data_IF_158847202682
#
_entry.id   IF_158847202682
#
_cell.length_a   1.000
_cell.length_b   1.000
_cell.length_c   1.000
_cell.angle_alpha   90.00
_cell.angle_beta   90.00
_cell.angle_gamma   90.00
#
_symmetry.space_group_name_H-M   'P 1'
#
loop_
_entity.id
_entity.type
_entity.pdbx_description
1 polymer ?
#
# COMPACT_ATOMS: atom_id res chain seq x y z
N UNK A 1 -13.09 55.81 44.86
CA UNK A 1 -13.35 54.48 44.46
C UNK A 1 -14.15 53.91 43.20
N UNK A 2 -15.70 53.98 43.04
CA UNK A 2 -16.11 53.53 41.50
C UNK A 2 -15.71 53.72 40.61
N UNK A 3 -15.06 54.92 40.42
CA UNK A 3 -14.21 55.11 39.44
C UNK A 3 -12.97 54.22 38.65
N UNK A 4 -12.29 54.27 39.91
CA UNK A 4 -11.19 52.69 39.60
C UNK A 4 -11.70 51.36 39.30
N UNK A 5 -12.73 51.12 39.55
CA UNK A 5 -13.64 49.77 39.82
C UNK A 5 -14.37 49.47 38.08
N UNK A 6 -14.78 50.79 37.58
CA UNK A 6 -15.14 51.08 36.13
C UNK A 6 -14.18 50.99 35.14
N UNK A 7 -12.94 51.74 35.38
CA UNK A 7 -11.53 51.84 34.40
C UNK A 7 -10.98 50.14 34.25
N UNK A 8 -10.78 49.15 35.89
CA UNK A 8 -10.73 47.76 35.66
C UNK A 8 -11.76 47.05 35.00
N UNK A 9 -12.90 47.34 35.40
CA UNK A 9 -13.64 46.42 34.63
C UNK A 9 -13.73 46.71 32.64
N UNK A 10 -13.41 47.71 32.29
CA UNK A 10 -13.53 48.42 30.85
C UNK A 10 -12.40 47.29 30.44
N UNK A 11 -10.95 48.01 31.09
CA UNK A 11 -9.61 47.22 30.93
C UNK A 11 -9.79 45.16 30.64
N UNK A 12 -10.45 44.79 31.77
CA UNK A 12 -11.35 43.80 31.73
C UNK A 12 -11.78 42.86 30.21
N UNK A 13 -13.15 44.17 29.74
CA UNK A 13 -13.47 43.88 29.13
C UNK A 13 -12.78 43.77 27.35
N UNK A 14 -12.05 44.93 27.61
CA UNK A 14 -10.91 45.36 26.30
C UNK A 14 -10.25 44.17 26.12
N UNK A 15 -9.42 43.72 26.96
CA UNK A 15 -8.59 42.11 26.98
C UNK A 15 -9.20 40.84 26.99
N UNK A 16 -10.67 40.93 27.20
CA UNK A 16 -11.43 39.71 27.24
C UNK A 16 -11.73 39.86 25.45
N UNK A 17 -11.95 40.73 24.92
CA UNK A 17 -12.60 40.88 23.50
C UNK A 17 -11.28 41.03 22.55
N UNK A 18 -10.50 41.54 22.78
CA UNK A 18 -8.64 41.14 22.01
C UNK A 18 -8.56 39.88 21.96
N UNK A 19 -8.49 39.33 23.43
CA UNK A 19 -8.50 37.61 23.27
C UNK A 19 -8.97 36.92 22.21
N UNK A 20 -10.61 37.42 22.19
CA UNK A 20 -11.98 36.56 21.67
C UNK A 20 -11.24 37.20 20.05
N UNK A 21 -11.32 37.89 19.54
CA UNK A 21 -10.88 38.22 18.25
C UNK A 21 -9.79 37.76 17.78
N UNK A 22 -9.02 37.72 18.95
CA UNK A 22 -7.38 36.97 17.69
C UNK A 22 -7.86 35.43 17.91
N UNK A 23 -9.08 34.53 19.01
CA UNK A 23 -9.14 33.42 18.99
C UNK A 23 -10.12 33.14 17.78
N UNK A 24 -10.96 34.28 17.37
CA UNK A 24 -11.51 34.05 16.00
C UNK A 24 -10.71 34.31 15.11
N UNK A 25 -10.08 34.84 14.72
CA UNK A 25 -8.93 34.90 13.48
C UNK A 25 -7.79 33.53 13.42
N UNK A 26 -7.81 33.06 14.93
CA UNK A 26 -7.15 32.20 14.37
C UNK A 26 -7.69 31.03 14.09
N UNK A 27 -9.13 30.53 14.49
CA UNK A 27 -10.25 29.75 13.75
C UNK A 27 -10.41 29.84 12.47
N UNK A 28 -10.61 30.92 11.54
CA UNK A 28 -10.94 31.02 10.75
C UNK A 28 -9.72 30.88 9.53
N UNK A 29 -8.48 31.25 10.34
CA UNK A 29 -7.17 30.75 9.53
C UNK A 29 -7.21 29.25 9.47
N UNK A 30 -7.30 28.54 10.55
CA UNK A 30 -7.27 26.99 10.05
C UNK A 30 -8.17 26.56 9.20
N UNK A 31 -9.20 27.25 9.36
CA UNK A 31 -10.41 26.94 8.25
C UNK A 31 -10.30 27.02 6.61
N UNK A 32 -9.78 28.17 6.77
CA UNK A 32 -8.94 28.12 5.16
C UNK A 32 -7.63 27.63 4.65
N UNK A 33 -6.93 27.33 5.85
CA UNK A 33 -5.89 26.64 5.70
C UNK A 33 -6.15 25.47 4.98
N UNK A 34 -6.77 24.68 5.90
CA UNK A 34 -7.19 23.08 5.94
C UNK A 34 -8.23 23.32 4.76
N UNK A 35 -8.86 23.87 3.81
CA UNK A 35 -9.77 23.51 2.57
C UNK A 35 -8.62 23.83 1.23
N UNK A 36 -7.36 25.00 1.56
CA UNK A 36 -6.25 25.40 0.73
C UNK A 36 -5.73 24.04 0.18
N UNK A 37 -5.26 23.48 2.21
CA UNK A 37 -4.95 21.84 1.63
C UNK A 37 -5.13 20.74 1.35
N UNK A 38 -6.67 20.94 1.36
CA UNK A 38 -7.75 19.93 1.14
C UNK A 38 -7.73 19.85 -0.35
N UNK A 39 -7.70 21.24 -1.23
CA UNK A 39 -7.77 21.53 -2.31
C UNK A 39 -6.96 20.95 -3.20
N UNK A 40 -5.42 20.92 -2.62
CA UNK A 40 -3.99 20.90 -3.23
C UNK A 40 -3.73 19.33 -2.97
N UNK A 41 -4.43 18.32 -1.80
CA UNK A 41 -4.35 16.77 -1.91
C UNK A 41 -5.55 16.65 -3.17
N UNK A 42 -6.82 17.21 -3.12
CA UNK A 42 -6.87 16.54 -4.20
C UNK A 42 -6.67 17.03 -5.73
N UNK A 43 -6.60 17.64 -5.89
CA UNK A 43 -5.29 17.61 -7.60
C UNK A 43 -4.04 16.93 -6.74
N UNK A 44 -3.53 15.94 -6.23
CA UNK A 44 -2.00 15.47 -5.85
C UNK A 44 -1.24 15.91 -5.93
N UNK A 45 -1.50 17.77 -5.75
CA UNK A 45 -0.32 18.50 -5.50
C UNK A 45 0.62 18.63 -3.84
N UNK A 46 0.98 17.05 -2.59
CA UNK A 46 0.93 16.65 -2.14
C UNK A 46 1.92 17.53 -1.10
N UNK A 47 3.30 17.72 -2.05
CA UNK A 47 4.63 18.67 -1.66
C UNK A 47 3.96 20.26 -0.93
N UNK A 48 3.18 20.83 -2.28
CA UNK A 48 2.34 22.04 -1.80
C UNK A 48 1.62 22.15 -0.60
N UNK A 49 0.90 20.99 -0.55
CA UNK A 49 -0.08 21.45 0.81
C UNK A 49 1.07 20.81 1.78
N UNK A 50 1.85 20.36 1.95
CA UNK A 50 3.01 20.49 3.03
C UNK A 50 3.93 21.88 3.62
N UNK A 51 4.17 22.28 2.10
CA UNK A 51 4.52 23.87 2.01
C UNK A 51 3.74 24.93 2.85
N UNK A 52 2.62 24.69 2.86
CA UNK A 52 1.84 25.45 3.33
C UNK A 52 1.33 25.06 4.45
N UNK A 53 1.70 23.92 5.25
CA UNK A 53 1.42 23.68 6.22
C UNK A 53 2.56 23.89 7.36
N UNK A 54 4.14 23.90 6.76
CA UNK A 54 4.88 24.16 7.27
C UNK A 54 5.15 25.83 7.43
N UNK A 55 4.46 26.59 6.62
CA UNK A 55 4.88 28.46 6.84
C UNK A 55 3.80 28.38 7.65
N UNK A 56 2.47 27.73 7.66
CA UNK A 56 1.44 27.92 9.35
C UNK A 56 1.97 27.66 9.92
N UNK A 57 2.86 26.40 10.38
CA UNK A 57 3.96 26.23 11.58
C UNK A 57 5.18 27.06 11.98
N UNK A 58 5.43 27.74 11.46
CA UNK A 58 6.39 28.94 11.72
C UNK A 58 5.59 30.18 12.26
N UNK A 59 4.45 30.47 11.97
CA UNK A 59 3.77 31.28 12.38
C UNK A 59 3.47 30.82 13.93
N UNK A 60 3.83 30.46 14.82
CA UNK A 60 3.28 29.91 15.97
C UNK A 60 2.14 29.71 16.35
N UNK A 61 1.16 29.08 15.29
CA UNK A 61 -0.52 29.08 15.95
C UNK A 61 -0.36 27.84 16.24
N UNK A 62 -0.33 28.02 17.92
CA UNK A 62 -0.82 26.74 18.69
C UNK A 62 -1.81 25.67 18.73
N UNK A 63 -2.92 26.11 18.12
CA UNK A 63 -3.95 25.19 17.88
C UNK A 63 -4.18 24.96 16.31
N UNK A 64 -4.37 23.85 15.64
CA UNK A 64 -4.50 23.57 14.58
C UNK A 64 -5.91 22.84 14.87
N UNK A 65 -6.56 22.88 13.72
CA UNK A 65 -7.97 21.95 13.52
C UNK A 65 -7.55 20.41 13.19
N UNK A 66 -8.13 19.67 13.33
CA UNK A 66 -8.49 18.32 13.20
C UNK A 66 -8.25 18.17 11.52
N UNK A 67 -8.72 19.16 10.41
CA UNK A 67 -8.80 19.17 9.25
C UNK A 67 -7.15 19.73 8.70
N UNK A 68 -6.77 20.58 9.26
CA UNK A 68 -5.29 20.98 8.57
C UNK A 68 -4.39 19.88 9.31
N UNK A 69 -4.64 18.83 10.32
CA UNK A 69 -3.76 18.03 10.91
C UNK A 69 -3.72 16.57 9.94
N UNK A 70 -5.45 16.07 9.76
CA UNK A 70 -5.94 15.48 8.44
C UNK A 70 -5.35 15.36 7.23
N UNK A 71 -4.96 16.54 6.87
CA UNK A 71 -4.57 17.31 5.22
C UNK A 71 -3.29 17.13 5.09
N UNK A 72 -2.42 17.29 6.45
CA UNK A 72 -1.11 17.47 6.20
C UNK A 72 -0.57 15.87 6.45
N UNK A 73 -0.59 14.65 7.30
CA UNK A 73 -0.92 13.28 7.47
C UNK A 73 -1.36 13.01 6.28
N UNK A 74 -2.24 13.29 5.61
CA UNK A 74 -2.79 12.90 4.25
C UNK A 74 -1.12 13.10 3.17
N UNK A 75 -0.83 13.85 3.11
CA UNK A 75 0.36 14.75 2.08
C UNK A 75 1.25 13.66 2.58
N UNK A 76 1.84 13.77 3.65
CA UNK A 76 2.81 12.36 4.17
C UNK A 76 2.69 11.16 3.83
N UNK A 77 1.23 10.95 4.17
CA UNK A 77 1.22 9.25 3.83
C UNK A 77 1.44 9.20 1.27
N UNK A 78 0.92 10.15 1.08
CA UNK A 78 1.37 10.05 -0.38
C UNK A 78 2.17 9.92 -1.19
N UNK A 79 3.17 11.08 -0.12
CA UNK A 79 4.66 11.23 -0.86
C UNK A 79 5.74 10.14 0.34
N UNK A 80 5.15 9.46 1.17
CA UNK A 80 6.46 8.52 1.99
C UNK A 80 6.58 9.29 3.11
N UNK A 81 6.70 11.05 3.52
CA UNK A 81 7.67 11.24 4.21
C UNK A 81 7.17 10.68 6.18
N UNK A 82 7.85 9.69 6.21
CA UNK A 82 7.78 9.15 7.28
C UNK A 82 7.87 10.15 8.59
N UNK A 83 9.50 10.73 8.20
CA UNK A 83 9.74 12.01 10.06
C UNK A 83 9.25 12.83 9.76
N UNK A 84 8.56 13.42 9.13
CA UNK A 84 7.21 14.65 8.82
C UNK A 84 5.97 13.98 9.53
N UNK A 85 5.58 12.96 8.95
CA UNK A 85 4.37 12.57 10.19
C UNK A 85 4.32 12.26 11.46
N UNK A 86 5.88 11.71 11.83
CA UNK A 86 6.11 11.32 13.00
C UNK A 86 6.50 12.53 13.88
N UNK A 87 6.83 13.46 13.03
CA UNK A 87 6.43 14.84 14.22
C UNK A 87 5.69 15.42 14.17
N UNK A 88 4.39 15.25 13.38
CA UNK A 88 3.22 16.12 13.50
C UNK A 88 2.88 14.97 14.71
N UNK A 89 2.87 13.52 14.29
CA UNK A 89 2.09 12.62 15.58
C UNK A 89 2.75 13.13 16.79
N UNK A 90 3.99 13.92 16.78
CA UNK A 90 4.73 13.84 18.62
C UNK A 90 4.33 15.03 18.86
N UNK A 91 3.92 16.11 17.87
CA UNK A 91 2.96 18.11 18.15
C UNK A 91 1.91 17.55 18.74
N UNK A 92 0.96 16.46 18.45
CA UNK A 92 -0.09 16.61 18.49
C UNK A 92 -0.69 15.49 19.62
N UNK A 93 0.26 14.76 20.19
CA UNK A 93 0.28 13.34 21.57
C UNK A 93 -0.87 13.67 21.99
N UNK A 94 -0.84 14.91 22.74
CA UNK A 94 -2.12 15.12 24.01
C UNK A 94 -3.37 15.65 23.25
N UNK A 95 -3.69 15.50 22.27
CA UNK A 95 -5.25 16.32 21.21
C UNK A 95 -5.53 14.41 21.24
N UNK A 96 -5.08 13.15 20.72
CA UNK A 96 -5.05 12.25 19.62
C UNK A 96 -6.19 11.46 20.46
N UNK A 97 -6.36 11.37 21.55
CA UNK A 97 -7.74 10.50 22.50
C UNK A 97 -8.47 10.87 21.87
N UNK A 98 -8.79 12.01 22.14
CA UNK A 98 -10.27 12.61 21.78
C UNK A 98 -10.46 13.23 20.20
N UNK A 99 -9.77 13.07 19.05
CA UNK A 99 -9.88 13.42 17.99
C UNK A 99 -10.13 11.73 17.00
N UNK A 100 -11.68 11.57 16.91
CA UNK A 100 -11.94 10.58 16.13
C UNK A 100 -11.28 10.72 14.43
N UNK A 101 -10.80 11.54 13.40
CA UNK A 101 -10.45 11.87 12.02
C UNK A 101 -8.99 12.31 12.11
N UNK A 102 -8.09 12.91 13.24
CA UNK A 102 -6.88 12.51 13.70
C UNK A 102 -6.48 10.83 13.45
N UNK A 103 -7.28 10.23 15.01
CA UNK A 103 -7.04 8.76 15.06
C UNK A 103 -6.52 8.23 13.72
N UNK A 104 -8.12 8.22 12.64
CA UNK A 104 -7.96 7.90 11.53
C UNK A 104 -7.35 8.06 10.69
N UNK A 105 -6.79 9.34 10.60
CA UNK A 105 -5.64 9.47 9.39
C UNK A 105 -4.23 9.24 10.00
N UNK A 106 -3.49 9.31 11.46
CA UNK A 106 -2.75 8.84 12.07
C UNK A 106 -2.44 7.04 11.37
N UNK A 107 -3.86 6.54 11.55
CA UNK A 107 -3.80 4.60 11.75
C UNK A 107 -3.46 4.82 9.79
N UNK A 108 -4.37 5.31 8.96
CA UNK A 108 -4.08 5.73 7.65
C UNK A 108 -2.18 5.46 7.34
N UNK A 109 -1.51 6.74 7.95
CA UNK A 109 -0.31 7.27 7.83
C UNK A 109 0.69 6.30 7.91
N UNK A 110 0.25 5.12 9.28
CA UNK A 110 1.26 4.32 9.72
C UNK A 110 1.04 2.92 9.20
N UNK A 111 0.02 2.47 8.54
CA UNK A 111 -0.65 1.00 8.18
C UNK A 111 0.27 1.30 6.49
N UNK A 112 0.18 2.90 5.75
CA UNK A 112 1.17 2.41 4.54
C UNK A 112 2.46 2.38 4.69
N UNK A 113 2.87 2.68 5.63
CA UNK A 113 4.78 2.84 6.24
C UNK A 113 5.44 1.55 6.09
N UNK A 114 6.75 1.02 5.30
CA UNK A 114 7.13 -0.03 5.90
C UNK A 114 8.47 0.09 6.58
N UNK A 115 8.86 -0.76 7.65
CA UNK A 115 9.69 -1.17 8.50
C UNK A 115 9.05 -0.57 9.70
N UNK A 116 8.54 -2.05 10.04
CA UNK A 116 8.44 -1.98 12.04
C UNK A 116 7.21 -0.79 12.78
N UNK A 117 6.46 -0.18 11.54
CA UNK A 117 5.39 0.76 11.52
C UNK A 117 3.94 0.92 12.32
N UNK A 118 3.74 -0.23 11.57
CA UNK A 118 2.23 -0.77 11.01
C UNK A 118 1.68 -1.00 12.64
N UNK A 119 2.73 -1.36 13.81
CA UNK A 119 2.42 -1.86 15.27
C UNK A 119 2.01 -0.67 15.74
N UNK A 120 2.38 0.87 15.02
CA UNK A 120 1.59 2.25 15.76
C UNK A 120 0.44 1.93 15.35
N UNK A 121 0.07 1.60 14.09
CA UNK A 121 -1.20 1.67 13.69
C UNK A 121 -2.59 0.40 14.71
N UNK A 122 -1.81 -0.74 15.38
CA UNK A 122 -2.42 -0.88 15.71
C UNK A 122 -2.59 -0.74 16.91
N UNK A 123 -1.62 0.07 17.96
CA UNK A 123 -1.46 0.41 18.98
C UNK A 123 -2.53 1.55 19.16
N UNK A 124 -2.83 2.38 17.90
CA UNK A 124 -3.67 3.64 17.80
C UNK A 124 -5.19 3.09 17.38
N UNK A 125 -5.41 1.86 17.11
CA UNK A 125 -6.34 0.90 16.36
C UNK A 125 -7.40 0.47 17.69
N UNK A 126 -6.52 0.20 18.79
CA UNK A 126 -6.36 -0.86 19.97
C UNK A 126 -7.62 0.25 20.63
N UNK A 127 -7.44 2.00 20.52
CA UNK A 127 -7.97 2.87 21.52
C UNK A 127 -9.30 3.15 20.96
N UNK A 128 -9.55 2.82 20.22
CA UNK A 128 -10.80 2.66 19.31
C UNK A 128 -12.21 1.80 19.64
N UNK A 129 -13.16 2.17 20.37
CA UNK A 129 -14.39 1.24 20.42
C UNK A 129 -15.09 0.64 19.28
N UNK A 130 -15.23 1.84 18.60
CA UNK A 130 -15.91 1.60 17.27
C UNK A 130 -15.55 1.96 15.98
N UNK A 131 -14.42 1.27 15.53
CA UNK A 131 -13.69 1.20 14.04
C UNK A 131 -15.17 1.64 13.02
N UNK A 132 -14.65 2.29 12.03
CA UNK A 132 -15.37 2.43 10.84
C UNK A 132 -15.05 1.39 9.57
N UNK A 133 -15.49 1.13 8.75
CA UNK A 133 -15.20 0.10 7.95
C UNK A 133 -13.67 0.45 6.98
N UNK A 134 -13.18 1.95 7.03
CA UNK A 134 -12.08 2.74 6.55
C UNK A 134 -10.80 2.25 7.58
N UNK A 135 -11.37 2.29 8.71
CA UNK A 135 -10.23 2.10 9.97
C UNK A 135 -9.89 0.36 9.48
N UNK A 136 -10.74 -0.45 10.21
CA UNK A 136 -11.20 -1.94 9.87
C UNK A 136 -10.18 -2.08 8.58
N UNK A 137 -10.24 -1.48 7.20
CA UNK A 137 -9.23 -1.55 6.27
C UNK A 137 -7.74 -1.58 6.82
N UNK A 138 -7.91 -0.21 7.28
CA UNK A 138 -6.02 0.02 7.28
C UNK A 138 -5.47 -0.78 8.42
N UNK A 139 -6.16 -1.18 9.93
CA UNK A 139 -5.38 -2.08 10.55
C UNK A 139 -5.33 -3.43 9.83
N UNK A 140 -6.38 -3.50 8.94
CA UNK A 140 -5.85 -5.26 8.26
C UNK A 140 -4.78 -4.89 7.37
N UNK A 141 -4.44 -4.11 6.94
CA UNK A 141 -3.37 -3.85 6.15
C UNK A 141 -2.08 -3.49 7.04
N UNK A 142 -1.97 -3.32 7.63
CA UNK A 142 -1.31 -3.03 8.83
C UNK A 142 -0.90 -4.36 9.19
N UNK A 143 -1.53 -5.72 9.10
CA UNK A 143 -1.61 -6.77 10.11
C UNK A 143 -1.11 -7.63 9.06
N UNK A 144 -1.31 -7.43 7.81
CA UNK A 144 -0.69 -7.89 6.61
C UNK A 144 0.86 -7.59 6.31
N UNK A 145 1.39 -6.53 6.44
CA UNK A 145 2.42 -5.80 6.25
C UNK A 145 3.21 -6.44 7.98
N UNK A 146 2.98 -6.83 8.83
CA UNK A 146 3.67 -7.26 9.81
C UNK A 146 3.75 -8.61 9.39
N UNK A 147 2.70 -9.57 9.18
CA UNK A 147 2.82 -11.23 8.91
C UNK A 147 3.09 -11.82 10.51
N UNK A 148 3.03 -11.23 11.43
CA UNK A 148 2.94 -12.02 12.90
C UNK A 148 2.08 -12.50 13.25
N UNK A 149 2.34 -13.33 14.58
CA UNK A 149 1.19 -14.01 15.39
C UNK A 149 0.53 -13.43 15.94
N UNK A 150 0.55 -11.97 16.46
CA UNK A 150 -0.07 -11.28 17.41
C UNK A 150 -0.89 -10.56 15.80
N UNK A 151 -0.34 -10.23 15.32
CA UNK A 151 -0.69 -9.56 13.60
C UNK A 151 -2.56 -10.87 13.22
N UNK A 152 -2.11 -11.69 13.34
CA UNK A 152 -3.23 -12.74 13.09
C UNK A 152 -4.48 -12.71 14.11
N UNK A 153 -3.93 -13.08 15.38
CA UNK A 153 -4.98 -12.88 16.86
C UNK A 153 -5.89 -11.44 16.64
N UNK A 154 -4.94 -10.56 16.19
CA UNK A 154 -5.90 -9.50 16.15
C UNK A 154 -7.01 -9.01 14.95
N UNK A 155 -6.20 -9.54 13.97
CA UNK A 155 -6.76 -9.74 12.89
C UNK A 155 -8.21 -10.98 12.83
N UNK A 156 -8.19 -11.99 13.65
CA UNK A 156 -9.29 -12.94 13.95
C UNK A 156 -10.31 -12.41 14.70
N UNK A 157 -9.77 -12.26 16.19
CA UNK A 157 -10.70 -10.55 16.72
C UNK A 157 -10.90 -9.64 16.55
N UNK A 158 -11.13 -8.73 15.41
CA UNK A 158 -11.39 -7.84 14.80
C UNK A 158 -12.26 -8.34 13.77
N UNK A 159 -12.55 -9.54 13.24
CA UNK A 159 -12.97 -9.95 12.13
C UNK A 159 -14.52 -10.39 12.90
N UNK A 160 -14.28 -11.32 14.14
CA UNK A 160 -15.36 -11.63 15.00
C UNK A 160 -16.57 -10.43 15.56
N UNK A 161 -15.71 -9.43 15.74
CA UNK A 161 -16.44 -8.21 16.04
C UNK A 161 -17.13 -7.27 15.21
N UNK A 162 -16.95 -8.23 13.67
CA UNK A 162 -17.56 -7.30 12.58
C UNK A 162 -19.08 -7.31 12.53
N UNK A 163 -19.80 -6.45 12.47
CA UNK A 163 -21.43 -6.44 11.98
C UNK A 163 -21.50 -7.32 10.20
N UNK A 164 -22.76 -8.24 9.95
CA UNK A 164 -22.91 -9.08 9.15
C UNK A 164 -22.63 -7.73 7.72
N UNK A 165 -22.78 -6.89 7.80
CA UNK A 165 -23.00 -5.60 7.19
C UNK A 165 -21.97 -5.47 6.29
N UNK A 166 -20.47 -5.94 6.92
CA UNK A 166 -19.53 -5.19 6.96
C UNK A 166 -18.99 -6.50 5.43
N UNK A 167 -19.12 -8.00 6.12
CA UNK A 167 -18.88 -9.32 5.40
C UNK A 167 -19.55 -9.23 3.68
N UNK A 168 -20.22 -8.05 3.43
CA UNK A 168 -20.72 -8.05 2.08
C UNK A 168 -19.72 -7.04 1.33
N UNK A 169 -18.89 -6.44 2.24
CA UNK A 169 -18.09 -5.35 1.28
C UNK A 169 -16.39 -6.05 0.98
N UNK A 170 -16.10 -6.18 -0.84
CA UNK A 170 -15.02 -6.81 -0.77
C UNK A 170 -13.60 -6.29 -0.77
N UNK A 171 -13.77 -4.85 -0.62
CA UNK A 171 -12.64 -4.25 -0.23
C UNK A 171 -12.20 -4.81 1.30
N UNK A 172 -13.08 -5.00 2.33
CA UNK A 172 -12.97 -5.28 3.61
C UNK A 172 -12.46 -6.85 3.42
N UNK A 173 -13.12 -7.47 2.31
CA UNK A 173 -12.45 -8.84 2.61
C UNK A 173 -11.71 -9.07 2.22
N UNK A 174 -11.13 -8.27 0.74
CA UNK A 174 -10.15 -9.01 0.25
C UNK A 174 -8.74 -8.39 1.20
N UNK A 175 -8.64 -7.12 1.96
CA UNK A 175 -7.74 -7.07 3.12
C UNK A 175 -7.77 -8.00 4.22
N UNK A 176 -8.98 -8.66 4.54
CA UNK A 176 -8.68 -9.87 5.23
C UNK A 176 -8.00 -10.95 5.34
N UNK A 177 -8.42 -11.31 3.82
CA UNK A 177 -7.89 -12.32 3.06
C UNK A 177 -5.83 -12.12 2.85
N UNK A 178 -6.16 -10.72 2.22
CA UNK A 178 -4.29 -10.47 2.43
C UNK A 178 -3.63 -10.27 4.18
N UNK A 179 -4.55 -10.08 5.01
CA UNK A 179 -3.87 -10.11 6.26
C UNK A 179 -3.43 -11.75 7.07
N UNK A 180 -4.75 -12.22 6.55
CA UNK A 180 -4.32 -13.83 6.88
C UNK A 180 -4.05 -14.80 6.29
N UNK A 181 -3.69 -14.42 4.93
CA UNK A 181 -3.14 -15.12 4.47
C UNK A 181 -1.29 -15.01 4.52
N UNK A 182 -0.88 -13.86 4.69
CA UNK A 182 0.34 -13.27 4.98
C UNK A 182 0.82 -13.52 6.38
N UNK A 183 -0.02 -13.92 7.55
CA UNK A 183 0.60 -13.98 8.98
C UNK A 183 0.14 -15.68 8.85
N UNK A 184 0.06 -16.04 7.41
CA UNK A 184 -0.11 -17.84 7.33
C UNK A 184 -1.00 -18.52 7.90
N UNK A 185 -2.15 -18.14 8.49
CA UNK A 185 -3.90 -18.62 8.23
C UNK A 185 -4.50 -19.47 6.62
N UNK A 186 -3.70 -19.71 5.71
CA UNK A 186 -4.34 -19.90 4.93
C UNK A 186 -5.85 -20.43 4.90
N UNK A 187 -5.86 -21.61 6.39
CA UNK A 187 -7.02 -22.30 5.81
C UNK A 187 -8.20 -21.74 6.21
N UNK A 188 -8.16 -20.47 7.52
CA UNK A 188 -8.90 -19.79 7.62
C UNK A 188 -9.64 -18.50 6.69
N UNK A 189 -8.53 -18.53 5.89
CA UNK A 189 -8.81 -16.86 4.08
C UNK A 189 -9.38 -18.19 3.87
N UNK A 190 -8.82 -19.79 3.50
CA UNK A 190 -9.73 -20.16 2.57
C UNK A 190 -11.15 -20.31 2.93
N UNK A 191 -11.42 -20.27 4.13
CA UNK A 191 -12.93 -20.56 4.91
C UNK A 191 -13.89 -19.46 4.76
N UNK A 192 -13.03 -18.11 4.84
CA UNK A 192 -13.49 -16.77 4.60
C UNK A 192 -13.92 -16.50 3.35
N UNK A 193 -13.19 -17.01 2.23
CA UNK A 193 -12.97 -16.52 0.66
C UNK A 193 -14.36 -17.57 0.30
N UNK A 194 -14.58 -18.73 0.65
CA UNK A 194 -15.08 -19.93 0.49
C UNK A 194 -16.68 -19.36 1.29
N UNK A 195 -16.89 -18.64 1.88
CA UNK A 195 -18.10 -18.44 2.67
C UNK A 195 -18.64 -16.93 2.23
N UNK A 196 -17.93 -16.52 1.19
CA UNK A 196 -18.17 -14.94 0.52
C UNK A 196 -18.89 -15.35 -0.98
N UNK A 197 -20.32 -14.94 -0.86
CA UNK A 197 -21.50 -15.07 -2.00
C UNK A 197 -20.66 -14.12 -3.29
N UNK A 198 -20.24 -13.37 -2.94
CA UNK A 198 -19.90 -12.26 -3.90
C UNK A 198 -18.36 -11.94 -4.57
N UNK A 199 -17.59 -12.65 -4.61
CA UNK A 199 -16.25 -12.98 -4.93
C UNK A 199 -15.47 -12.16 -6.31
N UNK A 200 -15.24 -10.45 -5.88
CA UNK A 200 -14.82 -10.19 -7.05
C UNK A 200 -12.87 -10.50 -7.28
N UNK A 201 -12.59 -9.63 -8.53
CA UNK A 201 -11.44 -9.51 -8.73
C UNK A 201 -9.81 -9.62 -8.27
N UNK A 202 -10.63 -8.73 -6.86
CA UNK A 202 -9.45 -8.01 -5.88
C UNK A 202 -9.44 -9.73 -4.79
N UNK A 203 -10.31 -10.10 -4.12
CA UNK A 203 -10.50 -11.55 -3.54
C UNK A 203 -9.88 -12.44 -3.88
N UNK A 204 -9.66 -12.59 -5.50
CA UNK A 204 -9.40 -13.55 -6.31
C UNK A 204 -7.53 -13.49 -5.80
N UNK A 205 -7.13 -11.93 -6.55
CA UNK A 205 -5.79 -11.35 -6.55
C UNK A 205 -4.85 -11.42 -5.04
N UNK A 206 -5.77 -11.57 -3.35
CA UNK A 206 -5.57 -11.46 -2.81
C UNK A 206 -5.06 -13.16 -2.30
N UNK A 207 -6.01 -13.83 -2.86
CA UNK A 207 -6.11 -15.48 -2.73
C UNK A 207 -4.78 -16.12 -3.49
N UNK A 208 -5.07 -15.54 -4.75
CA UNK A 208 -3.58 -15.82 -5.42
C UNK A 208 -2.45 -15.72 -5.11
N UNK A 209 -2.01 -14.62 -4.45
CA UNK A 209 -1.00 -13.87 -4.37
C UNK A 209 -0.57 -14.58 -3.09
N UNK A 210 -1.25 -14.54 -2.05
CA UNK A 210 -1.16 -15.63 -1.03
C UNK A 210 -0.52 -16.75 -1.34
N UNK A 211 -1.38 -17.69 -1.76
CA UNK A 211 -0.82 -18.58 -1.99
C UNK A 211 0.14 -19.39 -2.56
N UNK A 212 1.10 -18.11 -3.73
CA UNK A 212 2.34 -17.84 -4.11
C UNK A 212 3.07 -17.55 -3.09
N UNK A 213 2.61 -16.61 -2.06
CA UNK A 213 3.88 -16.00 -1.08
C UNK A 213 3.97 -17.02 0.14
N UNK A 214 2.67 -18.21 0.12
CA UNK A 214 2.91 -19.49 0.97
C UNK A 214 3.37 -20.87 0.54
N UNK A 215 3.75 -20.69 -0.89
CA UNK A 215 4.82 -22.13 -1.28
C UNK A 215 3.61 -22.86 -2.01
N UNK A 216 2.48 -22.27 -2.32
CA UNK A 216 1.56 -23.42 -2.88
C UNK A 216 1.07 -22.41 -4.37
N UNK A 217 1.65 -22.71 -5.20
CA UNK A 217 1.63 -21.64 -6.80
C UNK A 217 0.32 -22.91 -7.45
N UNK A 218 0.30 -24.14 -7.33
CA UNK A 218 -0.81 -24.74 -7.74
C UNK A 218 -1.96 -24.46 -7.14
N UNK A 219 -2.61 -23.76 -6.32
CA UNK A 219 -3.42 -23.40 -5.62
C UNK A 219 -4.25 -21.90 -6.70
N UNK A 220 -2.99 -21.54 -6.19
CA UNK A 220 -2.87 -19.97 -7.11
C UNK A 220 -3.10 -20.23 -8.87
N UNK A 221 -2.51 -21.59 -9.43
CA UNK A 221 -3.16 -21.83 -10.77
C UNK A 221 -4.76 -22.31 -10.98
N UNK A 222 -5.12 -23.31 -9.48
CA UNK A 222 -6.35 -23.72 -9.70
C UNK A 222 -7.60 -22.19 -9.82
N UNK A 223 -6.84 -21.31 -8.79
CA UNK A 223 -7.73 -20.62 -8.37
C UNK A 223 -8.20 -19.70 -9.88
N UNK A 224 -6.86 -19.21 -10.41
CA UNK A 224 -7.35 -18.77 -11.88
C UNK A 224 -8.10 -18.98 -12.81
N UNK A 225 -8.19 -20.22 -12.88
CA UNK A 225 -9.31 -21.48 -13.90
C UNK A 225 -10.49 -20.84 -13.48
N UNK A 226 -11.18 -20.68 -12.06
CA UNK A 226 -12.57 -19.92 -12.03
C UNK A 226 -12.76 -18.63 -12.20
N UNK A 227 -11.63 -17.77 -12.45
CA UNK A 227 -11.80 -16.35 -12.71
C UNK A 227 -12.42 -16.31 -14.03
N UNK A 228 -13.53 -15.84 -14.16
CA UNK A 228 -13.94 -15.44 -15.55
C UNK A 228 -13.85 -14.45 -15.97
N UNK A 229 -13.07 -13.69 -16.77
CA UNK A 229 -12.37 -12.30 -17.47
C UNK A 229 -11.32 -11.75 -16.73
N UNK A 230 -10.29 -12.25 -16.59
CA UNK A 230 -8.90 -11.96 -15.65
C UNK A 230 -8.68 -10.48 -15.96
N UNK A 231 -7.96 -9.78 -14.82
CA UNK A 231 -7.56 -8.77 -15.46
C UNK A 231 -6.17 -8.81 -14.80
N UNK A 232 -5.16 -7.44 -15.83
CA UNK A 232 -4.15 -7.37 -16.00
C UNK A 232 -3.47 -8.04 -14.28
N UNK A 233 -4.27 -7.95 -13.51
CA UNK A 233 -3.18 -8.38 -11.82
C UNK A 233 -3.32 -9.64 -11.99
N UNK A 234 -4.33 -10.63 -12.63
CA UNK A 234 -4.80 -11.66 -12.01
C UNK A 234 -3.78 -12.51 -13.05
N UNK A 235 -3.96 -11.73 -14.37
CA UNK A 235 -2.76 -12.58 -15.12
C UNK A 235 -1.65 -12.44 -15.13
N UNK A 236 -0.96 -11.17 -14.37
CA UNK A 236 -0.05 -11.57 -13.22
C UNK A 236 0.80 -12.31 -12.43
N UNK A 237 -0.38 -12.28 -11.29
CA UNK A 237 -0.42 -13.65 -10.43
C UNK A 237 -0.32 -14.96 -11.42
N UNK A 238 -0.75 -14.91 -12.25
CA UNK A 238 -0.68 -16.30 -12.80
C UNK A 238 0.43 -16.48 -12.94
N UNK A 239 0.99 -15.88 -14.36
CA UNK A 239 2.46 -16.40 -14.64
C UNK A 239 3.61 -16.31 -13.47
N UNK A 240 3.27 -15.41 -12.68
CA UNK A 240 3.95 -15.82 -11.18
C UNK A 240 4.39 -16.85 -10.40
N UNK A 241 2.87 -17.33 -10.28
CA UNK A 241 2.29 -19.08 -10.09
C UNK A 241 3.11 -19.85 -10.72
N UNK A 242 3.48 -19.84 -12.12
CA UNK A 242 3.58 -20.96 -13.08
C UNK A 242 5.62 -20.27 -12.91
N UNK A 243 5.85 -19.99 -13.00
CA UNK A 243 7.08 -18.96 -12.98
C UNK A 243 8.05 -19.63 -10.99
N UNK A 244 7.03 -19.30 -10.20
CA UNK A 244 7.91 -19.94 -9.41
C UNK A 244 7.42 -22.07 -9.05
N UNK A 245 6.40 -22.40 -9.65
CA UNK A 245 6.61 -23.90 -10.10
C UNK A 245 7.79 -24.22 -10.46
N UNK A 246 8.12 -23.76 -12.33
CA UNK A 246 8.61 -23.98 -13.02
C UNK A 246 9.09 -25.49 -13.75
N UNK A 247 8.19 -26.06 -13.93
CA UNK A 247 7.84 -27.65 -14.29
C UNK A 247 7.43 -27.63 -16.08
N UNK A 248 7.27 -28.18 -16.26
CA UNK A 248 6.95 -28.76 -17.58
C UNK A 248 5.43 -28.33 -18.02
N UNK A 249 5.01 -29.01 -17.02
CA UNK A 249 3.17 -28.75 -17.24
C UNK A 249 2.82 -26.84 -16.94
N UNK A 250 3.78 -26.32 -16.22
CA UNK A 250 3.56 -24.86 -16.27
C UNK A 250 4.21 -24.00 -17.08
N UNK A 251 4.71 -24.52 -17.95
CA UNK A 251 4.98 -24.14 -19.32
C UNK A 251 4.26 -23.96 -20.19
N UNK A 252 3.32 -25.34 -20.59
CA UNK A 252 2.15 -25.67 -21.11
C UNK A 252 1.26 -25.01 -20.90
N UNK A 253 0.69 -24.83 -19.37
CA UNK A 253 -0.62 -23.71 -19.27
C UNK A 253 0.17 -22.03 -19.22
N UNK A 254 1.35 -21.71 -19.42
CA UNK A 254 1.64 -20.88 -19.54
C UNK A 254 1.70 -20.47 -21.15
N UNK A 255 2.13 -21.13 -22.08
CA UNK A 255 1.65 -20.57 -23.42
C UNK A 255 0.32 -20.62 -23.70
N UNK A 256 -0.73 -21.58 -23.51
CA UNK A 256 -2.08 -21.64 -23.33
C UNK A 256 -2.50 -20.71 -23.21
N UNK A 257 -2.03 -20.04 -21.76
CA UNK A 257 -3.10 -18.51 -20.96
C UNK A 257 -2.24 -17.72 -22.17
N UNK A 258 -0.79 -17.74 -22.19
CA UNK A 258 -0.36 -16.55 -23.15
C UNK A 258 -1.21 -16.10 -24.33
N UNK A 259 -1.30 -17.33 -25.34
CA UNK A 259 -2.47 -17.42 -26.43
C UNK A 259 -3.72 -16.32 -26.27
N UNK A 260 -4.43 -16.89 -25.33
CA UNK A 260 -5.64 -16.09 -24.41
C UNK A 260 -5.30 -14.88 -24.19
N UNK A 261 -4.55 -14.28 -23.91
CA UNK A 261 -4.51 -13.07 -23.28
C UNK A 261 -4.99 -12.08 -24.34
N UNK A 262 -5.38 -11.36 -23.21
CA UNK A 262 -5.86 -9.76 -24.36
C UNK A 262 -4.84 -9.27 -25.28
N UNK A 263 -4.65 -8.44 -26.52
CA UNK A 263 -4.02 -8.02 -27.23
C UNK A 263 -3.32 -6.74 -26.19
N UNK A 264 -4.19 -6.19 -25.87
CA UNK A 264 -4.11 -5.18 -24.71
C UNK A 264 -2.96 -5.03 -24.04
N UNK A 265 -2.87 -6.20 -23.19
CA UNK A 265 -2.20 -6.47 -22.02
C UNK A 265 -0.53 -6.56 -22.56
N UNK A 266 -0.08 -7.10 -23.93
CA UNK A 266 0.96 -6.99 -24.48
C UNK A 266 1.73 -5.52 -24.10
N UNK A 267 0.75 -4.28 -24.04
CA UNK A 267 1.71 -3.17 -23.71
C UNK A 267 1.80 -2.93 -22.26
N UNK A 268 1.87 -3.68 -21.29
CA UNK A 268 1.58 -3.69 -20.14
C UNK A 268 2.88 -4.45 -19.77
N UNK A 269 4.00 -3.53 -19.31
CA UNK A 269 5.39 -4.13 -19.15
C UNK A 269 5.78 -4.99 -18.33
N UNK A 270 4.74 -4.58 -16.62
CA UNK A 270 4.62 -5.44 -15.71
C UNK A 270 4.51 -7.32 -15.88
N UNK A 271 3.47 -7.11 -16.66
CA UNK A 271 3.04 -8.59 -17.23
C UNK A 271 3.45 -9.25 -18.24
N UNK A 272 4.10 -8.61 -18.92
CA UNK A 272 5.06 -9.19 -19.78
C UNK A 272 6.81 -9.18 -18.91
N UNK A 273 7.02 -8.48 -17.77
CA UNK A 273 7.78 -8.96 -16.39
C UNK A 273 7.60 -10.53 -16.04
N UNK A 274 6.85 -11.22 -15.63
CA UNK A 274 6.07 -12.11 -15.10
C UNK A 274 5.71 -12.92 -16.57
N UNK A 275 5.45 -12.77 -17.56
CA UNK A 275 5.55 -13.60 -18.45
C UNK A 275 7.02 -14.31 -18.87
N UNK A 276 7.51 -13.00 -18.88
CA UNK A 276 9.14 -13.47 -19.29
C UNK A 276 9.89 -15.08 -18.39
N UNK A 277 9.60 -14.32 -16.83
CA UNK A 277 10.17 -14.82 -15.95
C UNK A 277 9.89 -16.19 -15.81
N UNK A 278 8.14 -16.60 -15.92
CA UNK A 278 7.44 -18.29 -16.42
C UNK A 278 8.33 -18.73 -17.49
N UNK A 279 8.23 -18.33 -18.64
CA UNK A 279 8.92 -19.26 -19.64
C UNK A 279 10.49 -19.17 -19.45
N UNK A 280 10.95 -18.20 -18.87
CA UNK A 280 12.84 -18.60 -18.77
C UNK A 280 12.86 -19.54 -17.69
N UNK A 281 11.74 -19.62 -16.46
CA UNK A 281 12.02 -20.79 -15.32
C UNK A 281 11.64 -21.85 -15.81
N UNK A 282 10.51 -21.86 -16.64
CA UNK A 282 10.31 -23.25 -17.42
C UNK A 282 10.75 -24.12 -18.47
N UNK A 283 12.01 -22.85 -18.70
CA UNK A 283 12.98 -23.76 -20.12
C UNK A 283 13.29 -22.96 -21.19
N UNK A 284 11.59 -22.51 -21.85
CA UNK A 284 11.47 -21.92 -23.07
C UNK A 284 12.24 -20.47 -23.40
N UNK A 285 13.29 -20.88 -23.38
CA UNK A 285 14.38 -19.44 -23.73
C UNK A 285 14.01 -18.71 -24.80
N UNK A 286 14.00 -19.62 -25.67
CA UNK A 286 13.17 -18.68 -27.33
C UNK A 286 12.20 -17.76 -27.41
N UNK A 287 11.40 -18.17 -26.71
CA UNK A 287 9.94 -17.54 -26.86
C UNK A 287 10.02 -16.42 -26.13
N UNK A 288 10.81 -16.61 -24.85
CA UNK A 288 11.00 -14.98 -23.97
C UNK A 288 11.72 -14.63 -24.45
N UNK A 289 12.66 -14.54 -25.44
CA UNK A 289 13.59 -13.83 -26.44
C UNK A 289 12.92 -13.33 -27.29
N UNK A 290 12.33 -14.24 -28.28
CA UNK A 290 11.26 -13.39 -28.83
C UNK A 290 10.10 -12.25 -28.31
N UNK A 291 9.39 -12.44 -27.03
CA UNK A 291 8.47 -11.34 -26.85
C UNK A 291 9.49 -10.65 -26.17
N UNK A 292 10.96 -11.03 -25.88
CA UNK A 292 11.60 -9.54 -24.99
C UNK A 292 12.01 -8.80 -25.91
N UNK A 293 12.52 -9.12 -27.39
CA UNK A 293 13.30 -8.29 -28.78
C UNK A 293 11.83 -7.78 -29.27
N UNK A 294 10.79 -8.25 -29.05
CA UNK A 294 9.71 -7.41 -29.69
C UNK A 294 9.07 -6.39 -29.10
N UNK A 295 9.25 -6.57 -27.63
CA UNK A 295 8.48 -4.99 -26.67
C UNK A 295 9.34 -3.93 -27.10
N UNK A 296 8.49 -3.03 -27.02
CA UNK A 296 8.90 -1.43 -27.31
C UNK A 296 9.52 -0.59 -25.99
N UNK A 297 8.72 -0.90 -25.28
CA UNK A 297 9.07 -0.76 -23.51
C UNK A 297 9.44 -1.32 -22.57
N UNK A 298 10.44 -1.51 -22.43
CA UNK A 298 11.56 -2.71 -22.19
C UNK A 298 11.88 -1.75 -20.60
N UNK A 299 10.71 -2.61 -19.52
CA UNK A 299 11.62 -1.86 -18.11
C UNK A 299 12.70 -2.77 -17.30
N UNK A 300 13.28 -2.45 -16.49
CA UNK A 300 14.48 -2.81 -15.89
C UNK A 300 14.31 -4.48 -14.93
N UNK A 301 12.86 -4.79 -14.96
CA UNK A 301 12.30 -6.15 -14.08
C UNK A 301 12.07 -7.18 -15.22
N UNK A 302 12.07 -6.52 -16.97
CA UNK A 302 12.05 -7.70 -18.09
C UNK A 302 14.00 -8.18 -17.90
N UNK A 303 14.40 -7.08 -18.03
CA UNK A 303 15.51 -7.42 -18.07
C UNK A 303 16.18 -8.18 -17.04
N UNK A 304 16.06 -8.26 -15.40
CA UNK A 304 16.38 -8.92 -14.64
C UNK A 304 15.59 -10.26 -14.50
N UNK A 305 14.23 -10.76 -15.17
CA UNK A 305 13.53 -11.86 -15.22
C UNK A 305 14.40 -12.25 -16.35
N UNK A 306 15.00 -11.56 -17.87
CA UNK A 306 15.60 -12.25 -18.94
C UNK A 306 17.34 -13.03 -18.37
N UNK A 307 17.78 -11.92 -17.36
CA UNK A 307 19.22 -12.03 -16.80
C UNK A 307 19.17 -13.81 -15.59
N UNK A 308 18.49 -13.48 -14.85
CA UNK A 308 18.54 -14.59 -14.19
C UNK A 308 18.26 -15.95 -14.71
N UNK A 309 17.06 -15.65 -15.73
CA UNK A 309 16.49 -16.79 -16.43
C UNK A 309 17.85 -17.66 -17.31
N UNK A 310 18.58 -16.53 -18.17
CA UNK A 310 19.58 -17.27 -19.08
C UNK A 310 20.73 -17.75 -17.54
N UNK A 311 21.10 -17.78 -16.53
CA UNK A 311 22.00 -17.62 -15.86
C UNK A 311 21.23 -19.49 -15.03
N UNK A 312 19.97 -19.27 -15.02
CA UNK A 312 19.39 -20.60 -14.86
C UNK A 312 19.23 -21.79 -15.60
N UNK A 313 19.82 -21.32 -17.35
CA UNK A 313 18.98 -22.23 -17.96
C UNK A 313 20.94 -21.97 -18.79
N UNK A 314 21.49 -22.11 -18.09
CA UNK A 314 23.31 -22.22 -18.22
C UNK A 314 23.37 -21.14 -19.51
N UNK A 315 23.42 -20.69 -19.65
CA UNK A 315 23.20 -19.49 -20.78
C UNK A 315 24.30 -18.24 -19.97
N UNK A 316 25.34 -18.27 -19.39
CA UNK A 316 25.95 -17.30 -18.72
C UNK A 316 26.27 -15.71 -19.81
N UNK A 317 26.74 -16.35 -20.90
CA UNK A 317 27.61 -14.88 -22.01
C UNK A 317 26.30 -14.14 -22.10
N UNK A 318 25.23 -14.93 -23.03
CA UNK A 318 23.61 -14.17 -22.75
C UNK A 318 23.24 -13.10 -21.82
N UNK A 319 23.37 -13.38 -20.50
CA UNK A 319 23.34 -12.79 -19.15
C UNK A 319 23.95 -11.54 -19.04
N UNK A 320 25.05 -11.76 -19.34
CA UNK A 320 26.23 -10.58 -19.18
C UNK A 320 26.27 -9.73 -20.25
N UNK A 321 25.43 -10.38 -22.16
CA UNK A 321 25.79 -9.59 -22.94
C UNK A 321 24.57 -8.69 -22.99
N UNK A 322 23.26 -9.16 -22.28
CA UNK A 322 22.18 -8.49 -21.75
C UNK A 322 22.28 -7.23 -20.88
N UNK A 323 23.08 -8.00 -19.96
CA UNK A 323 23.09 -6.35 -18.98
C UNK A 323 24.22 -5.61 -18.69
N UNK A 324 24.98 -5.43 -20.33
CA UNK A 324 25.82 -4.74 -21.02
C UNK A 324 25.03 -3.56 -21.62
N UNK A 325 23.76 -3.96 -21.73
CA UNK A 325 22.56 -3.08 -22.95
C UNK A 325 21.87 -2.35 -21.67
N UNK A 326 21.67 -2.21 -20.47
CA UNK A 326 21.38 -1.31 -19.90
C UNK A 326 22.34 -0.02 -19.55
N UNK A 327 21.33 0.58 -20.21
CA UNK A 327 21.91 2.23 -19.84
C UNK A 327 21.77 2.63 -18.14
N UNK A 328 23.08 3.09 -18.05
CA UNK A 328 23.27 3.51 -16.50
C UNK A 328 22.35 2.62 -15.16
N UNK A 329 23.21 1.58 -15.53
CA UNK A 329 22.61 0.25 -13.93
C UNK A 329 22.79 1.15 -12.83
N UNK A 330 21.58 1.46 -11.74
CA UNK A 330 22.22 2.06 -10.54
C UNK A 330 23.02 1.30 -9.84
N UNK A 331 23.46 1.99 -8.95
CA UNK A 331 24.28 0.52 -7.72
C UNK A 331 23.64 -0.81 -7.58
N UNK A 332 21.97 -0.28 -7.03
CA UNK A 332 21.48 -1.14 -7.14
C UNK A 332 21.15 -2.60 -7.59
N UNK A 333 21.45 -2.35 -9.25
CA UNK A 333 21.28 -3.11 -10.49
C UNK A 333 22.13 -3.69 -10.17
N UNK A 334 23.81 -3.35 -10.00
CA UNK A 334 24.82 -3.96 -10.49
C UNK A 334 24.92 -4.70 -9.09
N UNK A 335 24.69 -4.72 -7.52
CA UNK A 335 24.62 -5.37 -7.01
C UNK A 335 23.82 -6.99 -6.88
N UNK A 336 22.30 -6.55 -7.66
CA UNK A 336 21.77 -7.26 -8.01
C UNK A 336 21.81 -8.48 -9.31
N UNK A 337 22.44 -7.68 -9.68
CA UNK A 337 23.65 -8.82 -11.29
C UNK A 337 24.49 -9.49 -10.73
N UNK A 338 25.63 -8.99 -10.03
CA UNK A 338 26.43 -9.80 -9.45
C UNK A 338 26.23 -10.82 -8.47
N UNK A 339 25.05 -10.60 -7.27
CA UNK A 339 24.27 -11.67 -6.03
C UNK A 339 23.39 -12.54 -7.41
N UNK A 340 23.00 -12.08 -8.70
CA UNK A 340 22.52 -13.42 -9.17
C UNK A 340 23.75 -14.10 -10.23
N UNK A 341 24.68 -13.82 -10.15
CA UNK A 341 25.39 -14.46 -10.84
C UNK A 341 26.60 -15.47 -10.22
N UNK A 342 26.47 -14.84 -8.84
CA UNK A 342 27.49 -15.43 -7.68
C UNK A 342 26.79 -16.54 -6.84
N UNK A 343 25.41 -16.55 -6.66
CA UNK A 343 24.55 -17.41 -5.92
C UNK A 343 23.69 -18.59 -6.70
N UNK A 344 24.22 -18.90 -7.66
CA UNK A 344 23.51 -20.64 -8.55
C UNK A 344 24.64 -21.43 -8.09
#
# INVERSE_FOLDING_TARGET
MNHFISIKLINYRVTSMKVFIKYLSTIQSNFDLGNEMKSCNDKKQFKKALELFDKHMKNNIETYSSLVITQALKACTHIKDFQRGSDIHHLISSRIQHDFHILTSLIHFYSYIKNNIPMKAIDLFNKIENPDKVIIIFVFNACAALGTSEALDLTKKTLEKMSKSLYSNSYILSSVLDALMKCGDVKYAESVFNSSTNKDLSMYGAMMKGYIENNDPEKAIELFKQVKNPSEVVFNLFFNACATLGTSESLDLTKKTLEKMPKSFYSNSYILSSVLDALMKCGDIKHAESIFNSSTNKVFSMYGAMIKGYTKNNCPEKAINLFKQIENPSEVNLIVFFLMLVLN
#
